data_IF_763827983662
#
_entry.id   IF_763827983662
#
_cell.length_a   1.000
_cell.length_b   1.000
_cell.length_c   1.000
_cell.angle_alpha   90.00
_cell.angle_beta   90.00
_cell.angle_gamma   90.00
#
_symmetry.space_group_name_H-M   'P 1'
#
loop_
_entity.id
_entity.type
_entity.pdbx_description
1 polymer ?
#
# COMPACT_ATOMS: atom_id res chain seq x y z
N UNK A 1 7.13 -6.77 26.34
CA UNK A 1 6.82 -5.94 25.04
C UNK A 1 6.85 -6.71 23.65
N UNK A 2 6.04 -7.22 23.49
CA UNK A 2 5.73 -7.85 21.89
C UNK A 2 6.30 -7.32 20.96
N UNK A 3 7.36 -7.69 20.08
CA UNK A 3 7.61 -6.80 19.32
C UNK A 3 7.36 -7.81 17.81
N UNK A 4 6.53 -6.80 17.00
CA UNK A 4 5.83 -7.05 15.96
C UNK A 4 6.93 -7.54 14.98
N UNK A 5 7.26 -8.33 13.72
CA UNK A 5 8.25 -8.30 13.07
C UNK A 5 7.89 -8.08 11.93
N UNK A 6 8.22 -6.77 11.42
CA UNK A 6 8.27 -6.01 10.26
C UNK A 6 7.95 -6.95 9.08
N UNK A 7 7.27 -8.20 8.64
CA UNK A 7 7.23 -9.08 7.42
C UNK A 7 6.95 -8.04 6.21
N UNK A 8 7.54 -7.84 5.30
CA UNK A 8 6.91 -7.34 3.72
C UNK A 8 5.63 -7.90 3.82
N UNK A 9 4.73 -7.03 3.52
CA UNK A 9 3.53 -7.57 2.59
C UNK A 9 3.33 -7.10 1.32
N UNK A 10 2.06 -7.88 0.91
CA UNK A 10 1.75 -7.42 -0.85
C UNK A 10 0.22 -7.37 -0.58
N UNK A 11 -0.45 -6.23 -1.83
CA UNK A 11 -1.39 -6.52 -1.69
C UNK A 11 -2.13 -6.20 -3.18
N UNK A 12 -2.89 -6.79 -4.15
CA UNK A 12 -3.17 -6.87 -5.35
C UNK A 12 -4.54 -6.28 -5.63
N UNK A 13 -4.72 -5.42 -6.25
CA UNK A 13 -5.91 -4.53 -7.07
C UNK A 13 -6.24 -5.29 -8.49
N UNK A 14 -7.24 -4.56 -9.16
CA UNK A 14 -7.60 -5.14 -10.34
C UNK A 14 -6.53 -4.74 -11.58
N UNK A 15 -5.81 -3.45 -11.34
CA UNK A 15 -5.11 -3.50 -12.07
C UNK A 15 -3.72 -2.96 -12.24
N UNK A 16 -3.45 -3.24 -10.53
CA UNK A 16 -2.36 -2.68 -9.65
C UNK A 16 -1.82 -3.60 -8.83
N UNK A 17 -0.50 -3.66 -8.41
CA UNK A 17 -0.08 -4.12 -7.24
C UNK A 17 0.50 -3.29 -6.40
N UNK A 18 0.68 -3.82 -5.24
CA UNK A 18 1.21 -2.99 -3.75
C UNK A 18 2.20 -3.65 -2.72
N UNK A 19 3.50 -3.36 -2.95
CA UNK A 19 4.52 -4.16 -1.88
C UNK A 19 4.52 -3.37 -0.45
N UNK A 20 4.74 -3.37 0.72
CA UNK A 20 5.84 -3.20 1.59
C UNK A 20 6.18 -4.08 1.81
N UNK A 21 7.46 -2.66 1.90
CA UNK A 21 9.22 -3.36 2.20
C UNK A 21 9.25 -3.01 3.85
N UNK A 22 10.17 -3.81 4.61
CA UNK A 22 10.43 -4.34 5.65
C UNK A 22 10.94 -2.89 6.10
N UNK A 23 11.76 -1.81 5.86
CA UNK A 23 11.92 -0.67 5.84
C UNK A 23 10.52 0.53 6.01
N UNK A 24 9.55 -0.01 5.82
CA UNK A 24 8.33 0.95 6.02
C UNK A 24 7.97 1.62 5.00
N UNK A 25 8.75 1.17 3.38
CA UNK A 25 8.43 2.12 2.37
C UNK A 25 7.74 1.43 1.23
N UNK A 26 7.12 1.64 0.46
CA UNK A 26 6.30 1.26 -0.51
C UNK A 26 6.24 1.27 -1.51
N UNK A 27 6.34 0.48 -2.64
CA UNK A 27 6.30 0.30 -3.81
C UNK A 27 4.67 0.02 -4.51
N UNK A 28 4.83 0.11 -5.52
CA UNK A 28 3.51 0.15 -6.72
C UNK A 28 4.23 -0.43 -7.90
N UNK A 29 3.12 -0.87 -8.47
CA UNK A 29 3.35 -1.10 -10.15
C UNK A 29 1.82 -1.43 -10.65
N UNK A 30 1.48 -1.65 -12.08
CA UNK A 30 0.35 -1.78 -12.70
C UNK A 30 -0.18 -0.53 -13.39
N UNK A 31 -1.55 -0.41 -13.87
CA UNK A 31 -2.27 1.53 -13.84
C UNK A 31 -2.00 2.00 -12.98
N UNK A 32 -2.02 3.33 -13.54
CA UNK A 32 -1.47 4.60 -12.92
C UNK A 32 -2.25 5.74 -13.04
N UNK A 33 -3.76 5.39 -14.19
CA UNK A 33 -4.27 6.70 -14.72
C UNK A 33 -4.82 7.35 -13.59
N UNK A 34 -5.33 7.03 -12.38
CA UNK A 34 -5.81 7.72 -11.33
C UNK A 34 -5.18 7.70 -10.37
N UNK A 35 -3.88 7.58 -10.28
CA UNK A 35 -2.87 8.02 -8.98
C UNK A 35 -2.70 6.74 -8.24
N UNK A 36 -2.96 5.65 -8.38
CA UNK A 36 -3.40 4.37 -7.66
C UNK A 36 -1.97 3.90 -7.22
N UNK A 37 -1.31 4.14 -7.79
CA UNK A 37 0.86 3.94 -7.33
C UNK A 37 1.34 5.53 -7.10
N UNK A 38 0.73 6.01 -7.13
CA UNK A 38 0.92 7.46 -6.48
C UNK A 38 2.25 7.18 -4.73
N UNK A 39 2.59 6.21 -4.44
CA UNK A 39 2.71 5.88 -3.28
C UNK A 39 4.25 6.08 -3.02
N UNK A 40 4.93 7.39 -4.12
CA UNK A 40 6.12 7.47 -3.76
C UNK A 40 6.28 8.60 -2.77
N UNK A 41 7.06 8.66 -1.39
CA UNK A 41 7.92 9.65 -0.22
C UNK A 41 6.97 8.50 0.77
N UNK A 42 5.94 7.62 0.59
CA UNK A 42 5.28 6.89 1.65
C UNK A 42 6.47 5.97 2.84
N UNK A 43 6.84 6.51 4.33
CA UNK A 43 7.17 6.02 4.68
C UNK A 43 6.35 5.58 6.59
N UNK A 44 7.20 4.89 7.32
CA UNK A 44 6.71 3.99 8.22
C UNK A 44 5.77 3.44 8.15
N UNK A 45 5.14 2.85 6.50
CA UNK A 45 3.79 1.97 6.84
C UNK A 45 4.37 1.06 7.40
N UNK A 46 2.83 0.31 8.29
CA UNK A 46 2.85 -0.73 8.73
C UNK A 46 1.98 -2.26 7.95
N UNK A 47 1.08 -1.42 7.34
CA UNK A 47 0.31 -2.12 6.54
C UNK A 47 -0.28 -1.49 4.98
N UNK A 48 -0.68 -2.42 4.30
CA UNK A 48 -1.43 -1.62 3.38
C UNK A 48 -2.61 -2.79 2.31
N UNK A 49 -3.45 -1.58 1.93
CA UNK A 49 -4.55 -2.42 1.43
C UNK A 49 -4.97 -2.15 -0.30
N UNK A 50 -5.67 -2.46 -1.28
CA UNK A 50 -6.00 -2.17 -2.35
C UNK A 50 -7.52 -2.49 -2.54
N UNK A 51 -7.71 -1.11 -2.57
CA UNK A 51 -9.28 -1.16 -2.69
C UNK A 51 -9.92 -1.17 -4.54
N UNK A 52 -11.28 -2.20 -4.60
CA UNK A 52 -11.24 -1.14 -6.08
C UNK A 52 -12.66 -1.37 -6.49
N UNK A 53 -13.04 -0.71 -7.10
CA UNK A 53 -14.37 0.16 -7.10
C UNK A 53 -15.54 -1.03 -8.42
N UNK A 54 -16.07 -1.44 -8.54
CA UNK A 54 -17.32 -2.01 -9.57
C UNK A 54 -17.36 -1.17 -11.00
N UNK A 55 -17.17 -0.04 -11.09
CA UNK A 55 -16.92 1.39 -12.17
C UNK A 55 -15.31 1.06 -12.18
N UNK A 56 -14.49 0.21 -12.30
CA UNK A 56 -13.14 0.62 -12.67
C UNK A 56 -12.38 1.32 -11.71
N UNK A 57 -12.35 1.97 -10.79
CA UNK A 57 -11.81 2.77 -9.98
C UNK A 57 -10.87 1.88 -8.78
N UNK A 58 -9.50 1.85 -9.22
CA UNK A 58 -8.83 1.47 -7.99
C UNK A 58 -8.01 2.15 -7.36
N UNK A 59 -8.18 2.18 -6.04
CA UNK A 59 -6.98 3.11 -5.18
C UNK A 59 -6.27 2.05 -4.16
N UNK A 60 -5.19 2.75 -3.40
CA UNK A 60 -4.13 2.63 -2.85
C UNK A 60 -4.34 2.92 -1.28
N UNK A 61 -4.28 2.47 -0.10
CA UNK A 61 -4.06 2.66 1.27
C UNK A 61 -2.64 2.19 1.73
N UNK A 62 -2.15 3.40 2.90
CA UNK A 62 -1.15 2.85 3.56
C UNK A 62 -1.74 3.06 4.75
N UNK A 63 -1.55 2.47 5.97
CA UNK A 63 -1.69 2.54 7.63
C UNK A 63 -0.49 2.97 8.48
N UNK A 64 0.33 3.61 8.30
CA UNK A 64 1.31 4.27 9.71
C UNK A 64 0.94 3.61 10.90
N UNK A 65 2.14 3.28 11.68
CA UNK A 65 2.64 3.27 13.16
C UNK A 65 1.55 3.72 13.73
N UNK A 66 1.53 4.94 13.68
CA UNK A 66 0.82 6.35 14.98
C UNK A 66 -0.80 6.18 14.01
N UNK A 67 -1.40 4.83 13.46
CA UNK A 67 -2.63 5.16 13.56
C UNK A 67 -3.21 6.06 12.03
N UNK A 68 -2.16 6.80 11.13
CA UNK A 68 -2.55 8.04 10.53
C UNK A 68 -2.43 7.28 8.92
N UNK A 69 -3.58 7.12 7.53
CA UNK A 69 -3.96 6.78 6.58
C UNK A 69 -3.53 7.78 5.35
#
# INVERSE_FOLDING_TARGET
MIRFNRNGSIAAGYRHSVGLRRDGSVVAAGENRAGQCDVTGWREIVVVAVGNAHTGNSHTVGLRADGSV
#
